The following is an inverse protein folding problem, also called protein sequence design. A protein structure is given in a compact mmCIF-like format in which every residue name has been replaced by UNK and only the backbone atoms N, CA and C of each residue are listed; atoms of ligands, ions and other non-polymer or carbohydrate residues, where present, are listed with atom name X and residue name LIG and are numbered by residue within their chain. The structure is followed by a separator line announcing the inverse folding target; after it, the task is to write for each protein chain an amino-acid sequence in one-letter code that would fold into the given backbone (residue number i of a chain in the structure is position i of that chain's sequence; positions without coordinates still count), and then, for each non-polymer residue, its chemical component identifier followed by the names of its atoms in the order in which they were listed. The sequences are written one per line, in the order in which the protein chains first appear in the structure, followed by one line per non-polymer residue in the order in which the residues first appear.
data_IF_105194468611
#
_entry.id   IF_105194468611
#
_cell.length_a   1.000
_cell.length_b   1.000
_cell.length_c   1.000
_cell.angle_alpha   90.00
_cell.angle_beta   90.00
_cell.angle_gamma   90.00
#
_symmetry.space_group_name_H-M   'P 1'
#
loop_
_entity.id
_entity.type
_entity.pdbx_description
1 polymer ?
#
# COMPACT_ATOMS: atom_id res chain seq x y z
N UNK A 1 17.83 11.42 -5.35
CA UNK A 1 15.89 10.84 -5.65
C UNK A 1 16.14 9.67 -5.42
N UNK A 2 16.00 8.25 -5.05
CA UNK A 2 15.75 7.02 -4.69
C UNK A 2 14.69 6.43 -5.50
N UNK A 3 14.60 5.31 -6.56
CA UNK A 3 13.56 4.69 -7.34
C UNK A 3 13.96 3.22 -6.07
N UNK A 4 12.92 2.52 -5.31
CA UNK A 4 13.33 1.34 -5.10
C UNK A 4 12.34 0.74 -5.35
N UNK A 5 12.30 -0.73 -5.18
CA UNK A 5 11.25 -1.79 -5.52
C UNK A 5 11.87 -3.12 -4.00
N UNK A 6 10.82 -3.61 -4.04
CA UNK A 6 11.49 -4.71 -3.47
C UNK A 6 11.01 -6.47 -3.63
N UNK A 7 12.04 -7.00 -4.04
CA UNK A 7 11.74 -8.29 -4.33
C UNK A 7 12.71 -9.67 -3.30
N UNK A 8 11.77 -9.91 -2.34
CA UNK A 8 12.30 -10.58 -1.39
C UNK A 8 12.03 -11.99 -1.85
N UNK A 9 13.06 -13.01 -1.30
CA UNK A 9 13.23 -14.36 -1.83
C UNK A 9 12.64 -14.75 -3.25
N UNK A 10 12.73 -13.97 -4.11
CA UNK A 10 12.61 -14.06 -5.55
C UNK A 10 11.05 -14.13 -6.41
N UNK A 11 10.13 -13.59 -5.10
CA UNK A 11 8.71 -13.57 -5.64
C UNK A 11 8.63 -13.17 -7.26
N UNK A 12 9.42 -11.99 -7.57
CA UNK A 12 9.35 -12.06 -9.18
C UNK A 12 10.14 -12.96 -9.57
N UNK A 13 10.87 -13.66 -10.25
CA UNK A 13 11.52 -14.68 -11.18
C UNK A 13 12.22 -13.37 -11.96
N UNK A 14 13.31 -13.58 -12.70
CA UNK A 14 13.83 -12.88 -13.32
C UNK A 14 13.60 -11.30 -13.69
N UNK A 15 13.07 -10.71 -12.33
CA UNK A 15 12.55 -9.42 -12.24
C UNK A 15 13.77 -8.37 -13.47
N UNK A 16 12.71 -7.86 -14.10
CA UNK A 16 13.55 -6.41 -15.48
C UNK A 16 13.10 -5.27 -14.56
N UNK A 17 13.91 -4.48 -13.74
CA UNK A 17 13.87 -3.45 -13.55
C UNK A 17 14.70 -2.65 -14.02
N UNK A 18 14.70 -1.15 -14.68
CA UNK A 18 15.28 -0.10 -14.88
C UNK A 18 16.61 0.37 -14.00
N UNK A 19 18.22 0.37 -14.86
CA UNK A 19 18.89 0.65 -13.75
C UNK A 19 19.27 1.38 -12.57
N UNK A 20 17.81 2.35 -13.16
CA UNK A 20 17.91 3.15 -11.96
C UNK A 20 16.89 3.00 -10.64
N UNK A 21 16.03 1.99 -10.75
CA UNK A 21 15.81 1.19 -9.87
C UNK A 21 16.87 0.39 -9.00
N UNK A 22 16.78 0.50 -7.83
CA UNK A 22 16.82 -0.25 -6.68
C UNK A 22 16.21 -1.35 -6.61
N UNK A 23 16.71 -2.47 -6.77
CA UNK A 23 15.92 -3.39 -6.12
C UNK A 23 16.48 -3.75 -4.59
N UNK A 24 15.47 -3.98 -3.38
CA UNK A 24 15.65 -4.90 -2.38
C UNK A 24 15.55 -6.25 -2.32
N UNK A 25 16.53 -7.09 -2.28
CA UNK A 25 16.32 -8.57 -1.98
C UNK A 25 16.85 -8.76 -1.17
N UNK A 26 17.59 -8.45 0.12
CA UNK A 26 17.55 -9.12 1.34
C UNK A 26 16.58 -8.80 2.61
N UNK A 27 16.85 -10.13 3.47
CA UNK A 27 16.15 -10.42 4.80
C UNK A 27 16.57 -9.74 5.62
N UNK A 28 16.13 -8.97 6.53
CA UNK A 28 17.01 -9.23 8.02
C UNK A 28 16.48 -10.67 8.38
N UNK A 29 17.66 -11.16 8.96
CA UNK A 29 17.59 -12.21 9.63
C UNK A 29 16.20 -13.03 10.78
N UNK A 30 15.63 -14.00 10.25
CA UNK A 30 14.61 -14.31 11.39
C UNK A 30 13.34 -13.47 10.76
N UNK A 31 13.38 -12.68 9.17
CA UNK A 31 11.85 -12.42 8.69
C UNK A 31 11.56 -13.23 8.00
N UNK A 32 10.44 -13.28 7.85
CA UNK A 32 9.52 -14.31 6.75
C UNK A 32 9.51 -13.23 5.44
N UNK A 33 9.46 -14.02 4.67
CA UNK A 33 9.44 -13.03 3.59
C UNK A 33 8.52 -11.74 2.88
N UNK A 34 7.31 -12.32 3.60
CA UNK A 34 6.81 -11.37 3.35
C UNK A 34 6.56 -9.82 4.60
N UNK A 35 6.65 -10.28 5.37
CA UNK A 35 7.07 -9.47 7.05
C UNK A 35 8.49 -8.75 6.38
N UNK A 36 9.56 -8.95 6.02
CA UNK A 36 10.34 -8.39 5.34
C UNK A 36 10.07 -7.62 4.50
N UNK A 37 9.48 -7.44 3.40
CA UNK A 37 9.38 -6.92 2.29
C UNK A 37 8.03 -5.81 2.84
N UNK A 38 7.33 -6.18 3.30
CA UNK A 38 6.49 -4.64 4.29
C UNK A 38 7.47 -3.91 4.98
N UNK A 39 8.16 -4.49 5.97
CA UNK A 39 8.92 -3.59 6.71
C UNK A 39 9.82 -2.41 5.78
N UNK A 40 10.57 -3.19 4.81
CA UNK A 40 11.44 -1.76 4.56
C UNK A 40 10.32 -1.23 3.46
N UNK A 41 8.96 -1.71 3.48
CA UNK A 41 8.16 -0.76 2.49
C UNK A 41 7.80 0.79 2.91
N UNK A 42 7.42 0.00 4.79
CA UNK A 42 6.78 0.77 5.75
C UNK A 42 7.51 1.81 6.20
N UNK A 43 8.79 1.15 6.47
CA UNK A 43 9.80 2.11 7.45
C UNK A 43 11.10 3.05 6.25
N UNK A 44 10.61 2.60 5.37
CA UNK A 44 11.60 3.16 4.35
C UNK A 44 13.45 3.20 4.49
N UNK A 45 13.87 2.27 3.97
CA UNK A 45 15.36 2.54 4.10
C UNK A 45 16.69 3.69 3.83
N UNK A 46 15.45 4.77 3.17
CA UNK A 46 16.54 6.08 2.85
C UNK A 46 16.03 6.88 3.41
N UNK A 47 17.26 7.91 3.87
CA UNK A 47 16.61 9.45 4.20
C UNK A 47 16.56 10.65 3.20
N UNK A 48 16.70 10.12 1.43
CA UNK A 48 16.89 10.98 0.79
C UNK A 48 15.36 10.71 0.18
N UNK A 49 14.86 11.85 -0.43
CA UNK A 49 13.66 11.62 -1.19
C UNK A 49 13.44 10.21 -1.75
N UNK A 50 12.52 9.72 -1.72
CA UNK A 50 12.46 8.53 -2.58
C UNK A 50 10.96 7.74 -3.35
N UNK A 51 10.83 7.34 -4.38
CA UNK A 51 9.63 6.75 -4.83
C UNK A 51 9.89 4.96 -4.22
N UNK A 52 8.72 4.26 -3.70
CA UNK A 52 8.29 3.13 -3.38
C UNK A 52 7.97 2.88 -4.38
N UNK A 53 7.74 1.23 -5.38
CA UNK A 53 7.16 0.51 -6.07
C UNK A 53 6.87 -0.63 -5.99
N UNK A 54 5.70 -1.57 -6.24
CA UNK A 54 5.54 -2.71 -5.90
C UNK A 54 6.47 -3.40 -6.88
N UNK A 55 6.88 -4.78 -6.91
CA UNK A 55 7.58 -5.41 -7.82
C UNK A 55 7.07 -5.69 -8.94
N UNK A 56 5.94 -6.24 -8.78
CA UNK A 56 4.68 -6.57 -9.98
C UNK A 56 4.55 -5.38 -10.72
N UNK A 57 5.15 -4.30 -10.05
CA UNK A 57 4.60 -2.76 -11.26
C UNK A 57 5.71 -2.28 -11.78
N UNK A 58 7.13 -2.80 -11.40
CA UNK A 58 8.37 -2.66 -12.04
C UNK A 58 8.73 -2.31 -13.88
N UNK A 59 7.30 -3.00 -14.17
CA UNK A 59 7.69 -3.25 -15.70
C UNK A 59 7.10 -1.99 -16.43
N UNK A 60 6.54 -0.94 -15.76
CA UNK A 60 5.61 0.13 -16.44
C UNK A 60 6.49 1.14 -16.05
N UNK A 61 7.72 1.02 -15.56
CA UNK A 61 8.75 2.20 -15.29
C UNK A 61 9.31 2.75 -16.42
N UNK A 62 9.08 3.92 -16.81
CA UNK A 62 9.76 4.44 -17.82
C UNK A 62 10.29 6.07 -17.78
N UNK A 63 10.93 6.33 -18.72
CA UNK A 63 11.34 7.91 -18.59
C UNK A 63 10.25 8.73 -18.07
N UNK A 64 8.92 8.56 -18.49
CA UNK A 64 7.62 9.55 -18.02
C UNK A 64 7.44 9.61 -16.91
N UNK A 65 7.24 7.83 -16.46
CA UNK A 65 6.89 8.02 -14.87
C UNK A 65 7.96 8.95 -14.05
N UNK A 66 9.55 8.34 -14.30
CA UNK A 66 10.27 9.51 -13.93
C UNK A 66 9.92 11.11 -13.59
N UNK A 67 9.81 11.13 -15.14
CA UNK A 67 9.18 12.76 -14.93
C UNK A 67 7.97 13.13 -14.16
N UNK A 68 7.18 12.70 -13.82
CA UNK A 68 5.94 12.98 -13.15
C UNK A 68 6.24 12.66 -11.60
N UNK A 69 7.18 11.58 -11.40
CA UNK A 69 7.74 11.25 -9.35
C UNK A 69 8.56 12.31 -9.53
N UNK A 70 9.40 12.95 -9.75
CA UNK A 70 10.24 13.91 -9.71
C UNK A 70 9.34 15.56 -9.63
N UNK A 71 8.07 15.69 -10.10
CA UNK A 71 7.12 16.61 -10.37
C UNK A 71 6.57 16.82 -8.71
N UNK A 72 6.03 15.20 -8.83
CA UNK A 72 5.18 15.03 -7.20
C UNK A 72 5.96 15.11 -6.60
N UNK A 73 7.76 14.56 -5.92
CA UNK A 73 8.71 15.07 -5.37
C UNK A 73 8.95 16.56 -4.91
N UNK A 74 9.07 16.88 -6.18
CA UNK A 74 9.20 18.53 -6.18
C UNK A 74 7.68 19.28 -5.04
N UNK A 75 6.47 18.73 -5.50
CA UNK A 75 5.73 19.90 -4.06
C UNK A 75 6.30 19.39 -2.71
N UNK A 76 6.57 18.62 -2.24
CA UNK A 76 6.86 18.67 -1.13
C UNK A 76 6.19 17.91 -0.52
N UNK A 77 5.51 17.23 -0.69
CA UNK A 77 4.19 16.29 -0.27
C UNK A 77 4.59 14.69 -0.34
N UNK A 78 3.89 13.95 0.77
CA UNK A 78 4.35 12.40 0.96
C UNK A 78 2.96 12.22 0.18
N UNK A 79 2.79 11.23 -0.74
CA UNK A 79 1.71 11.09 -2.05
C UNK A 79 1.78 9.92 -1.76
N UNK A 80 0.41 9.18 -2.25
CA UNK A 80 -0.01 8.22 -2.15
C UNK A 80 -0.83 7.76 -3.65
N UNK A 81 -1.05 6.80 -4.10
CA UNK A 81 -2.21 6.85 -5.43
C UNK A 81 -3.52 6.17 -3.88
N UNK A 82 -4.97 6.85 -4.66
CA UNK A 82 -5.61 6.55 -4.17
C UNK A 82 -6.16 5.05 -4.63
N UNK A 83 -6.76 4.16 -3.95
CA UNK A 83 -7.70 2.87 -4.31
C UNK A 83 -9.13 3.14 -5.54
N UNK A 84 -9.03 2.52 -6.58
CA UNK A 84 -9.69 3.21 -7.52
C UNK A 84 -11.37 2.72 -7.04
N UNK A 85 -11.38 1.99 -6.34
CA UNK A 85 -12.72 1.64 -5.35
C UNK A 85 -12.78 2.15 -4.19
N UNK A 86 -13.81 2.96 -3.38
CA UNK A 86 -13.61 3.36 -2.47
C UNK A 86 -14.48 2.27 -1.59
N UNK A 87 -13.85 1.96 -0.58
CA UNK A 87 -14.43 0.90 0.12
C UNK A 87 -14.38 1.37 1.79
N UNK A 88 -15.45 1.30 2.08
CA UNK A 88 -15.37 1.54 3.69
C UNK A 88 -14.46 0.51 4.63
N UNK A 89 -14.37 1.04 5.60
CA UNK A 89 -13.73 -0.46 6.46
C UNK A 89 -13.60 -1.63 6.55
N UNK A 90 -15.20 -1.77 7.11
CA UNK A 90 -15.92 -2.95 6.93
C UNK A 90 -15.33 -3.74 5.29
N UNK A 91 -16.01 -3.13 4.44
CA UNK A 91 -15.97 -4.07 3.13
C UNK A 91 -14.81 -4.25 2.56
N UNK A 92 -13.63 -3.44 2.88
CA UNK A 92 -12.45 -3.73 2.99
C UNK A 92 -11.71 -4.92 3.51
N UNK A 93 -12.38 -4.92 4.57
CA UNK A 93 -11.66 -5.99 5.73
C UNK A 93 -12.82 -7.01 5.32
N UNK A 94 -13.95 -7.43 4.54
CA UNK A 94 -14.43 -8.14 3.86
C UNK A 94 -14.16 -8.95 3.07
N UNK A 95 -13.38 -8.26 2.18
CA UNK A 95 -13.00 -8.71 0.98
C UNK A 95 -11.18 -9.04 0.88
N UNK A 96 -10.93 -8.85 2.22
CA UNK A 96 -9.75 -9.32 2.63
C UNK A 96 -9.93 -10.81 2.58
N UNK A 97 -10.74 -11.02 3.82
CA UNK A 97 -11.62 -12.66 4.00
C UNK A 97 -11.87 -13.36 3.17
N UNK A 98 -12.53 -13.07 2.35
CA UNK A 98 -12.97 -13.49 1.30
C UNK A 98 -11.70 -14.09 0.03
N UNK A 99 -10.83 -13.20 0.23
CA UNK A 99 -9.76 -13.21 -0.58
C UNK A 99 -9.15 -14.18 -0.30
N UNK A 100 -9.24 -14.79 1.56
CA UNK A 100 -8.42 -15.68 1.98
C UNK A 100 -7.02 -15.09 2.22
N UNK A 101 -7.14 -13.42 2.43
CA UNK A 101 -5.33 -12.97 2.19
C UNK A 101 -5.58 -13.14 4.22
N UNK A 102 -6.46 -12.66 4.76
CA UNK A 102 -6.38 -12.65 5.97
C UNK A 102 -7.73 -13.33 6.71
N UNK A 103 -6.71 -14.06 8.06
CA UNK A 103 -8.13 -14.39 8.60
C UNK A 103 -9.02 -13.73 9.24
N UNK A 104 -10.06 -14.13 9.41
CA UNK A 104 -11.12 -13.64 10.10
C UNK A 104 -10.97 -12.79 11.79
N UNK A 105 -10.39 -14.16 12.18
CA UNK A 105 -10.28 -13.67 13.78
C UNK A 105 -8.74 -12.53 13.89
N UNK A 106 -8.30 -12.30 13.07
CA UNK A 106 -7.14 -11.65 12.96
C UNK A 106 -7.32 -10.02 12.74
N UNK A 107 -8.82 -10.09 11.64
CA UNK A 107 -9.45 -8.82 11.78
C UNK A 107 -10.50 -8.35 12.73
N UNK A 108 -10.92 -9.58 12.98
CA UNK A 108 -11.43 -9.35 14.64
C UNK A 108 -11.06 -8.76 15.60
N UNK A 109 -9.55 -9.41 15.73
CA UNK A 109 -9.03 -8.97 16.98
C UNK A 109 -8.40 -7.31 16.53
N UNK A 110 -7.82 -7.27 15.58
CA UNK A 110 -7.60 -5.64 14.85
C UNK A 110 -8.73 -4.70 15.25
N UNK A 111 -9.69 -5.30 14.88
CA UNK A 111 -11.13 -4.07 14.50
C UNK A 111 -11.26 -3.95 16.21
N UNK A 112 -11.09 -4.62 16.99
CA UNK A 112 -11.65 -4.31 18.83
C UNK A 112 -10.18 -3.74 19.00
N UNK A 113 -8.83 -3.92 18.74
CA UNK A 113 -7.86 -3.09 19.21
C UNK A 113 -7.93 -1.43 18.40
N UNK A 114 -8.69 -1.54 17.47
CA UNK A 114 -9.00 0.21 16.76
C UNK A 114 -10.09 0.44 17.77
N UNK A 115 -11.34 0.09 17.86
CA UNK A 115 -12.29 0.35 18.75
C UNK A 115 -11.77 1.28 20.41
N UNK A 116 -10.63 0.66 20.71
CA UNK A 116 -10.58 1.35 21.67
C UNK A 116 -9.59 2.62 21.30
N UNK A 117 -9.36 3.14 20.30
CA UNK A 117 -8.43 4.72 19.82
C UNK A 117 -9.48 5.49 19.71
N UNK A 118 -8.89 6.71 18.84
CA UNK A 118 -9.67 7.73 18.13
C UNK A 118 -9.83 7.44 16.67
N UNK A 119 -9.69 6.28 16.06
CA UNK A 119 -9.94 6.01 14.75
C UNK A 119 -11.25 6.04 14.41
N UNK A 120 -11.54 6.92 13.21
CA UNK A 120 -12.80 7.04 12.76
C UNK A 120 -13.13 6.48 11.38
N UNK A 121 -13.79 5.20 11.62
CA UNK A 121 -14.15 4.28 10.71
C UNK A 121 -14.90 4.80 9.51
N UNK A 122 -16.15 5.57 9.95
CA UNK A 122 -17.00 6.36 8.90
C UNK A 122 -15.43 7.35 8.09
N UNK A 123 -14.23 7.84 8.54
CA UNK A 123 -13.57 8.31 7.65
C UNK A 123 -12.40 7.76 6.76
N UNK A 124 -12.68 6.60 7.18
CA UNK A 124 -11.51 4.91 6.76
C UNK A 124 -11.60 5.48 4.94
N UNK A 125 -10.08 5.73 4.62
CA UNK A 125 -10.06 5.58 3.10
C UNK A 125 -8.95 4.42 3.18
N UNK A 126 -9.38 3.92 1.69
CA UNK A 126 -8.67 2.66 1.39
C UNK A 126 -7.02 3.35 -0.20
N UNK A 127 -6.27 3.50 0.85
CA UNK A 127 -5.24 4.01 -0.26
C UNK A 127 -4.76 2.90 -1.04
N UNK A 128 -4.29 3.02 -2.10
CA UNK A 128 -3.35 2.13 -2.95
C UNK A 128 -1.51 2.72 -2.65
N UNK A 129 -1.16 1.47 -1.81
CA UNK A 129 -0.19 1.32 -1.38
C UNK A 129 1.22 0.70 -2.71
N UNK A 130 0.74 0.47 -3.64
CA UNK A 130 1.78 0.14 -4.72
C UNK A 130 2.51 1.10 -5.10
N UNK A 131 2.33 2.23 -4.98
CA UNK A 131 3.53 3.22 -5.42
C UNK A 131 3.49 4.23 -4.21
N UNK A 132 4.57 4.72 -3.71
CA UNK A 132 4.69 5.85 -2.64
C UNK A 132 5.91 7.21 -2.91
N UNK A 133 5.32 8.05 -3.17
CA UNK A 133 6.43 9.24 -3.18
C UNK A 133 6.45 9.87 -1.82
N UNK A 134 7.82 9.83 -1.53
CA UNK A 134 8.23 10.23 0.10
C UNK A 134 9.25 11.83 -0.63
N UNK A 135 8.87 12.41 -0.13
CA UNK A 135 9.96 14.12 -0.34
C UNK A 135 11.37 13.69 1.18
N UNK A 136 10.35 13.39 1.84
CA UNK A 136 11.61 12.89 3.22
C UNK A 136 10.95 11.51 3.59
N UNK A 137 11.72 11.41 4.56
CA UNK A 137 11.35 10.40 5.19
C UNK A 137 10.86 10.94 6.66
N UNK A 138 9.71 10.32 6.58
CA UNK A 138 8.64 10.46 8.15
C UNK A 138 8.65 9.32 8.86
N UNK A 139 9.86 9.48 9.61
CA UNK A 139 10.20 8.35 10.77
C UNK A 139 8.91 8.13 11.66
N UNK A 140 8.28 9.25 12.13
CA UNK A 140 7.58 8.80 13.08
C UNK A 140 6.22 8.26 12.82
N UNK A 141 5.99 9.25 11.20
CA UNK A 141 4.25 8.02 10.46
C UNK A 141 4.99 6.75 10.17
N UNK A 142 6.22 6.60 9.39
CA UNK A 142 6.35 5.15 9.16
C UNK A 142 6.53 4.17 10.80
N UNK A 143 6.88 4.77 11.91
CA UNK A 143 7.19 4.10 12.75
C UNK A 143 5.68 3.70 13.63
N UNK A 144 4.71 4.33 13.12
CA UNK A 144 3.59 4.13 13.88
C UNK A 144 2.51 3.11 13.09
N UNK A 145 2.87 3.47 11.17
CA UNK A 145 2.34 2.69 10.31
C UNK A 145 3.12 1.30 10.37
N UNK A 146 3.89 1.20 11.04
CA UNK A 146 4.71 -0.61 11.53
C UNK A 146 4.26 -0.90 12.50
N UNK A 147 4.13 -0.42 13.39
CA UNK A 147 3.48 -0.47 15.15
C UNK A 147 1.96 -1.14 14.39
N UNK A 148 1.02 0.02 13.64
CA UNK A 148 -0.59 -0.92 13.43
C UNK A 148 -0.12 -1.71 12.53
N UNK A 149 0.65 -2.20 11.78
CA UNK A 149 1.15 -3.53 10.94
C UNK A 149 1.07 -5.05 12.03
N UNK A 150 1.95 -4.58 12.86
CA UNK A 150 2.46 -5.56 13.92
C UNK A 150 1.38 -5.86 14.72
N UNK A 151 0.48 -5.28 15.31
CA UNK A 151 -0.64 -5.26 15.68
C UNK A 151 -1.90 -6.42 15.17
N UNK A 152 -1.84 -6.47 13.91
CA UNK A 152 -2.84 -7.35 13.08
C UNK A 152 -3.24 -6.65 11.50
N UNK A 153 -2.43 -5.60 11.52
CA UNK A 153 -2.82 -5.19 9.99
C UNK A 153 -1.91 -5.80 9.41
N UNK A 154 -2.53 -6.78 8.85
CA UNK A 154 -2.13 -7.99 7.99
C UNK A 154 -2.18 -7.47 6.91
N UNK A 155 -2.58 -6.52 6.11
CA UNK A 155 -2.19 -5.47 4.82
C UNK A 155 -1.68 -4.21 5.31
N UNK A 156 -0.83 -3.89 4.35
CA UNK A 156 -0.13 -2.28 4.38
C UNK A 156 -1.08 -1.32 4.40
N UNK A 157 -2.16 -1.71 3.56
CA UNK A 157 -3.24 -0.98 3.45
C UNK A 157 -3.92 -0.33 4.51
N UNK A 158 -4.43 -1.36 5.72
CA UNK A 158 -5.74 -0.94 6.73
C UNK A 158 -4.41 -0.67 7.54
N UNK A 159 -3.27 -0.72 7.95
CA UNK A 159 -2.50 -0.64 8.71
C UNK A 159 -1.99 1.71 8.72
N UNK A 160 -2.00 1.44 7.16
CA UNK A 160 -1.63 2.98 6.52
C UNK A 160 -2.79 3.68 7.07
N UNK A 161 -4.15 3.31 6.44
CA UNK A 161 -5.23 4.24 6.67
C UNK A 161 -5.36 4.54 8.31
N UNK A 162 -4.82 3.52 9.31
CA UNK A 162 -5.05 3.92 10.79
C UNK A 162 -3.82 4.72 11.40
N UNK A 163 -2.90 4.50 11.02
CA UNK A 163 -1.69 5.13 10.93
C UNK A 163 -1.53 6.91 10.70
N UNK A 164 -2.30 6.86 9.52
CA UNK A 164 -2.77 8.07 8.89
C UNK A 164 -3.72 8.93 9.76
N UNK A 165 -4.80 8.39 10.44
CA UNK A 165 -6.12 9.04 11.08
C UNK A 165 -5.38 8.93 12.50
N UNK A 166 -4.27 8.47 13.10
CA UNK A 166 -4.09 8.52 14.44
C UNK A 166 -2.68 9.05 14.74
N UNK A 167 -1.86 9.28 13.67
CA UNK A 167 -0.78 10.55 13.59
C UNK A 167 -0.75 11.74 13.89
N UNK A 168 -0.25 12.20 15.04
CA UNK A 168 -0.62 13.97 15.42
C UNK A 168 -0.05 14.76 14.10
N UNK A 169 0.91 14.24 14.01
CA UNK A 169 1.88 15.16 12.72
C UNK A 169 2.25 14.19 11.44
N UNK A 170 0.91 13.60 11.15
CA UNK A 170 0.94 13.44 9.56
C UNK A 170 1.21 14.66 8.65
N UNK A 171 1.77 14.03 7.92
CA UNK A 171 2.79 14.96 6.87
C UNK A 171 1.86 15.14 5.55
N UNK A 172 1.47 16.21 5.12
CA UNK A 172 0.59 16.45 4.31
C UNK A 172 0.83 15.89 2.94
N UNK A 173 -0.23 15.06 3.11
CA UNK A 173 -0.63 13.66 2.11
C UNK A 173 -1.59 14.17 0.97
N UNK A 174 -1.30 14.49 0.02
CA UNK A 174 -1.95 14.73 -1.44
C UNK A 174 -2.33 12.84 -1.99
N UNK A 175 -3.52 13.20 -2.16
CA UNK A 175 -4.12 12.03 -2.82
C UNK A 175 -4.46 12.34 -4.35
N UNK A 176 -4.06 11.64 -5.10
CA UNK A 176 -4.23 11.99 -6.51
C UNK A 176 -4.81 10.72 -7.17
N UNK A 177 -5.88 10.80 -7.78
CA UNK A 177 -6.49 10.32 -8.60
C UNK A 177 -5.90 10.56 -10.46
N UNK A 178 -5.48 11.74 -9.90
CA UNK A 178 -5.35 12.06 -11.41
C UNK A 178 -3.74 11.58 -11.93
N UNK A 179 -3.27 11.36 -10.61
CA UNK A 179 -1.62 10.84 -10.96
C UNK A 179 -2.09 9.50 -11.90
N UNK A 180 -3.29 8.40 -11.13
CA UNK A 180 -3.36 7.49 -12.48
C UNK A 180 -3.54 7.69 -13.44
N UNK A 181 -4.44 8.62 -13.75
CA UNK A 181 -5.14 8.88 -15.35
C UNK A 181 -3.58 9.31 -16.30
N UNK A 182 -2.81 10.16 -15.41
CA UNK A 182 -1.21 10.56 -15.97
C UNK A 182 -0.46 8.94 -16.22
N UNK A 183 -0.49 8.18 -15.15
CA UNK A 183 0.14 6.96 -16.00
C UNK A 183 -0.23 6.08 -17.14
N UNK A 184 -1.95 5.87 -16.64
CA UNK A 184 -2.96 4.95 -18.10
C UNK A 184 -2.76 5.47 -19.42
N UNK A 185 -2.47 7.11 -19.22
CA UNK A 185 -2.03 7.47 -20.84
C UNK A 185 -0.56 7.74 -20.91
N UNK A 186 0.51 7.15 -20.11
CA UNK A 186 1.74 6.83 -20.17
C UNK A 186 2.39 5.72 -20.35
N UNK A 187 0.75 4.67 -20.09
CA UNK A 187 1.70 3.31 -20.55
C UNK A 187 0.93 3.33 -22.43
N UNK A 188 2.41 2.60 -23.02
CA UNK A 188 1.69 2.08 -24.26
C UNK A 188 0.89 1.40 -24.59
N UNK A 189 -0.13 0.58 -23.49
CA UNK A 189 -1.24 -0.23 -23.45
C UNK A 189 -2.43 -0.52 -22.75
N UNK A 190 -2.52 1.29 -22.50
CA UNK A 190 -3.30 1.82 -21.61
C UNK A 190 -3.99 0.96 -20.19
N UNK A 191 -3.13 -0.23 -19.95
CA UNK A 191 -3.58 -1.58 -19.44
C UNK A 191 -3.19 -1.34 -17.56
N UNK A 192 -2.43 -0.24 -17.19
CA UNK A 192 -2.55 -0.04 -15.74
C UNK A 192 -3.19 -1.01 -14.64
N UNK A 193 -4.42 -0.97 -14.99
CA UNK A 193 -5.33 -1.82 -13.84
C UNK A 193 -5.97 -3.22 -14.18
N UNK A 194 -5.85 -2.95 -15.97
CA UNK A 194 -6.60 -4.58 -16.24
C UNK A 194 -6.21 -5.66 -16.26
N UNK A 195 -4.73 -5.71 -16.46
CA UNK A 195 -4.60 -7.08 -16.63
C UNK A 195 -3.27 -8.13 -16.02
N UNK A 196 -2.67 -7.27 -15.55
CA UNK A 196 -1.46 -8.06 -14.44
C UNK A 196 -1.45 -7.74 -12.78
N UNK A 197 -2.70 -7.65 -12.51
CA UNK A 197 -2.83 -7.60 -10.75
C UNK A 197 -3.58 -9.01 -10.73
N UNK A 198 -2.71 -10.05 -10.82
CA UNK A 198 -3.59 -11.05 -10.84
C UNK A 198 -4.67 -11.43 -10.12
N UNK A 199 -5.76 -11.97 -11.19
CA UNK A 199 -7.19 -12.12 -10.21
C UNK A 199 -7.75 -10.99 -9.48
N UNK A 200 -7.44 -9.98 -9.68
CA UNK A 200 -8.84 -8.63 -9.25
C UNK A 200 -9.68 -8.95 -10.26
N UNK A 201 -10.39 -9.77 -10.36
CA UNK A 201 -11.31 -9.99 -10.75
C UNK A 201 -12.47 -8.63 -9.99
N UNK A 202 -12.39 -7.78 -10.49
CA UNK A 202 -13.48 -6.49 -9.46
C UNK A 202 -14.77 -7.44 -9.48
N UNK A 203 -14.99 -7.93 -8.34
CA UNK A 203 -16.37 -8.23 -8.34
C UNK A 203 -17.40 -6.93 -8.08
N UNK A 204 -18.38 -6.46 -9.24
CA UNK A 204 -19.47 -5.83 -8.89
C UNK A 204 -20.73 -6.37 -8.15
N UNK A 205 -20.26 -7.44 -7.42
CA UNK A 205 -21.29 -7.74 -6.42
C UNK A 205 -20.58 -7.11 -5.17
N UNK A 206 -21.54 -6.17 -4.39
CA UNK A 206 -21.39 -5.66 -3.14
C UNK A 206 -21.25 -6.67 -1.98
N UNK A 207 -20.17 -6.67 -1.33
CA UNK A 207 -19.17 -7.08 -0.41
C UNK A 207 -20.94 -7.64 0.30
N UNK A 208 -21.90 -8.57 0.59
CA UNK A 208 -22.49 -8.67 1.66
C UNK A 208 -22.14 -8.73 3.31
N UNK A 209 -22.33 -7.22 3.69
CA UNK A 209 -21.30 -6.93 5.00
C UNK A 209 -22.39 -7.83 6.49
N UNK A 210 -23.25 -7.97 6.07
CA UNK A 210 -24.46 -9.44 6.76
C UNK A 210 -23.11 -10.45 6.63
N UNK A 211 -22.83 -10.88 6.02
CA UNK A 211 -22.70 -12.62 5.90
C UNK A 211 -21.00 -12.17 6.33
N UNK A 212 -20.25 -11.07 6.01
CA UNK A 212 -18.84 -11.12 6.57
C UNK A 212 -19.41 -10.65 8.21
N UNK A 213 -20.43 -9.94 9.10
CA UNK A 213 -20.41 -9.88 10.34
C UNK A 213 -20.75 -11.13 11.25
N UNK A 214 -21.86 -12.15 10.34
CA UNK A 214 -21.74 -12.80 10.51
C UNK A 214 -20.87 -14.36 10.51
N UNK A 215 -19.62 -13.91 9.88
CA UNK A 215 -18.46 -14.98 10.00
C UNK A 215 -17.33 -14.10 11.40
N UNK A 216 -17.66 -12.90 11.45
CA UNK A 216 -16.56 -12.52 12.41
C UNK A 216 -17.38 -12.96 13.84
N UNK A 217 -18.98 -13.27 13.93
CA UNK A 217 -19.69 -13.82 15.48
C UNK A 217 -20.09 -15.36 15.79
N UNK A 218 -19.57 -16.25 14.27
CA UNK A 218 -19.41 -17.85 14.62
C UNK A 218 -18.19 -18.73 15.14
#
# INVERSE_FOLDING_TARGET
MIYYTINTNNYIEDLKAPDWVTVLTDLREGDDPVRGSRREKILCPFDEPSVYIDASKVHLLNDNFKKISEDIIATGKFTYMEHPHKHSYLEECAEYVKRGWVDPDDVLKFTIELADTKFDFEEYFSPLCTIIWRPYNDTKFNEMWWEWYNKGGVRDQLSFSVAYQLCPQKSETVYSRDIINQFSDASPDGEWWDNKCGDYKYYEEDVDIIEFIDLLTE
#
